data_IF_744357891444
#
_entry.id   IF_744357891444
#
_cell.length_a   1.000
_cell.length_b   1.000
_cell.length_c   1.000
_cell.angle_alpha   90.00
_cell.angle_beta   90.00
_cell.angle_gamma   90.00
#
_symmetry.space_group_name_H-M   'P 1'
#
loop_
_entity.id
_entity.type
_entity.pdbx_description
1 polymer ?
#
# COMPACT_ATOMS: atom_id res chain seq x y z
N UNK A 1 -6.30 17.51 -6.22
CA UNK A 1 -5.02 16.42 -6.62
C UNK A 1 -4.04 17.30 -6.61
N UNK A 2 -2.54 16.32 -6.21
CA UNK A 2 -1.11 17.46 -6.40
C UNK A 2 -0.48 16.31 -6.69
N UNK A 3 0.59 16.21 -7.12
CA UNK A 3 1.88 15.80 -7.20
C UNK A 3 3.04 15.50 -6.30
N UNK A 4 3.14 14.54 -5.46
CA UNK A 4 4.02 14.33 -4.76
C UNK A 4 5.66 13.76 -5.49
N UNK A 5 6.48 14.78 -5.26
CA UNK A 5 8.11 13.68 -5.63
C UNK A 5 8.63 12.93 -4.62
N UNK A 6 9.09 11.71 -5.20
CA UNK A 6 9.37 10.88 -4.14
C UNK A 6 11.19 10.83 -4.32
N UNK A 7 11.73 10.14 -3.41
CA UNK A 7 12.58 10.15 -2.95
C UNK A 7 13.76 11.17 -2.64
N UNK A 8 12.88 12.31 -2.14
CA UNK A 8 14.04 13.06 -0.60
C UNK A 8 13.42 12.34 0.72
N UNK A 9 12.14 12.73 0.77
CA UNK A 9 11.66 12.56 1.97
C UNK A 9 10.63 11.58 2.30
N UNK A 10 10.44 11.07 1.03
CA UNK A 10 8.80 10.02 0.62
C UNK A 10 9.42 9.44 0.51
N UNK A 11 8.96 7.79 0.20
CA UNK A 11 9.12 6.86 -1.10
C UNK A 11 7.79 6.17 -0.82
N UNK A 12 7.14 5.58 -1.79
CA UNK A 12 6.01 4.86 -1.40
C UNK A 12 5.84 3.36 -1.91
N UNK A 13 5.28 2.48 -1.06
CA UNK A 13 5.35 1.10 -1.97
C UNK A 13 3.96 0.85 -2.17
N UNK A 14 4.25 0.49 -3.60
CA UNK A 14 2.65 -0.18 -4.62
C UNK A 14 2.62 -1.36 -3.96
N UNK A 15 1.82 -1.72 -3.71
CA UNK A 15 1.19 -3.05 -3.26
C UNK A 15 -0.16 -3.22 -3.76
N UNK A 16 -0.65 -4.58 -4.90
CA UNK A 16 -1.44 -4.83 -5.63
C UNK A 16 -2.60 -5.10 -4.50
N UNK A 17 -3.80 -5.25 -4.78
CA UNK A 17 -5.13 -5.04 -4.26
C UNK A 17 -5.14 -6.37 -3.85
N UNK A 18 -4.79 -7.16 -4.90
CA UNK A 18 -5.17 -8.69 -4.53
C UNK A 18 -4.40 -9.18 -2.82
N UNK A 19 -2.93 -8.60 -2.48
CA UNK A 19 -2.36 -9.00 -1.54
C UNK A 19 -3.07 -8.39 -0.52
N UNK A 20 -3.92 -7.09 -0.76
CA UNK A 20 -4.19 -6.48 0.56
C UNK A 20 -5.55 -7.00 0.73
N UNK A 21 -6.26 -7.24 0.06
CA UNK A 21 -7.58 -7.77 0.00
C UNK A 21 -7.38 -9.32 0.80
N UNK A 22 -6.61 -10.08 0.33
CA UNK A 22 -6.14 -11.63 0.69
C UNK A 22 -5.49 -11.49 1.80
N UNK A 23 -4.84 -10.36 2.10
CA UNK A 23 -4.41 -10.10 3.77
C UNK A 23 -5.49 -9.51 4.68
N UNK A 24 -6.61 -8.98 4.18
CA UNK A 24 -7.39 -8.68 5.11
C UNK A 24 -8.51 -10.05 5.30
N UNK A 25 -8.75 -10.64 4.06
CA UNK A 25 -9.27 -11.73 3.91
C UNK A 25 -11.13 -11.25 3.17
N UNK A 26 -10.80 -10.25 2.90
CA UNK A 26 -12.04 -9.41 2.78
C UNK A 26 -11.98 -8.59 1.53
N UNK A 27 -12.78 -8.13 0.51
CA UNK A 27 -12.72 -6.67 -0.19
C UNK A 27 -13.56 -5.84 -0.07
N UNK A 28 -14.34 -5.62 1.30
CA UNK A 28 -14.95 -4.67 1.71
C UNK A 28 -14.19 -3.47 1.93
N UNK A 29 -14.46 -2.32 1.49
CA UNK A 29 -13.42 -1.18 1.83
C UNK A 29 -13.51 -0.62 3.00
N UNK A 30 -14.18 -0.57 4.21
CA UNK A 30 -14.98 -0.68 5.44
C UNK A 30 -13.58 -1.44 6.29
N UNK A 31 -14.11 -3.06 5.80
CA UNK A 31 -12.93 -3.94 6.72
C UNK A 31 -11.76 -4.06 6.48
N UNK A 32 -11.10 -3.31 4.88
CA UNK A 32 -10.00 -3.42 4.38
C UNK A 32 -9.42 -2.61 5.01
N UNK A 33 -10.41 -1.25 5.60
CA UNK A 33 -9.21 0.31 5.70
C UNK A 33 -8.98 0.01 7.48
N UNK A 34 -10.14 -0.83 8.16
CA UNK A 34 -9.69 -0.69 9.44
C UNK A 34 -8.57 -2.09 9.78
N UNK A 35 -8.64 -2.55 9.08
CA UNK A 35 -7.25 -3.73 9.00
C UNK A 35 -5.86 -2.76 8.44
N UNK A 36 -6.06 -2.40 7.73
CA UNK A 36 -5.14 -1.50 7.35
C UNK A 36 -4.46 -0.36 8.45
N UNK A 37 -5.39 0.38 9.28
CA UNK A 37 -5.57 1.07 10.31
C UNK A 37 -4.78 0.58 10.96
N UNK A 38 -4.90 -0.83 11.56
CA UNK A 38 -4.30 -1.31 12.69
C UNK A 38 -3.23 -1.78 12.36
N UNK A 39 -2.13 -2.32 11.31
CA UNK A 39 -0.96 -2.79 11.04
C UNK A 39 -0.24 -1.77 10.50
N UNK A 40 -0.56 -1.01 9.98
CA UNK A 40 0.19 0.11 9.01
C UNK A 40 0.58 1.62 9.51
N UNK A 41 -0.69 1.75 10.59
CA UNK A 41 -0.35 3.09 11.53
C UNK A 41 0.21 4.15 11.03
N UNK A 42 -0.01 4.24 9.17
CA UNK A 42 0.41 5.46 8.08
C UNK A 42 -0.77 5.32 7.28
N UNK A 43 -0.35 6.95 6.61
CA UNK A 43 -0.97 7.14 5.47
C UNK A 43 -1.20 5.96 4.04
N UNK A 44 -2.16 6.07 3.63
CA UNK A 44 -2.35 4.60 2.51
C UNK A 44 -3.64 5.72 1.76
N UNK A 45 -2.75 5.44 0.77
CA UNK A 45 -3.85 5.80 -0.56
C UNK A 45 -4.48 4.89 -1.78
N UNK A 46 -5.74 5.05 -2.14
CA UNK A 46 -6.19 4.00 -2.80
C UNK A 46 -6.35 4.53 -4.66
N UNK A 47 -5.78 3.69 -5.29
CA UNK A 47 -6.18 4.12 -6.49
C UNK A 47 -6.66 2.95 -7.28
N UNK A 48 -8.43 3.01 -7.33
CA UNK A 48 -9.21 2.53 -8.50
C UNK A 48 -9.15 2.38 -9.75
N UNK A 49 -8.73 3.42 -10.43
CA UNK A 49 -8.08 3.83 -11.67
C UNK A 49 -7.27 3.13 -12.80
N UNK A 50 -5.87 2.55 -11.86
CA UNK A 50 -5.42 1.77 -12.74
C UNK A 50 -5.70 0.57 -13.13
N UNK A 51 -5.55 -0.55 -14.26
CA UNK A 51 -5.66 -1.69 -14.30
C UNK A 51 -5.53 -2.81 -13.38
N UNK A 52 -6.06 -2.18 -12.47
CA UNK A 52 -6.20 -3.17 -10.88
C UNK A 52 -6.50 -2.17 -9.96
N UNK A 53 -6.99 -2.39 -8.76
CA UNK A 53 -6.98 -1.94 -7.47
C UNK A 53 -5.52 -1.84 -7.20
N UNK A 54 -4.67 -0.78 -6.67
CA UNK A 54 -3.71 -0.28 -5.96
C UNK A 54 -3.92 0.55 -4.92
N UNK A 55 -2.80 0.12 -3.76
CA UNK A 55 -2.42 0.82 -2.81
C UNK A 55 -1.20 1.39 -2.51
N UNK A 56 -1.30 2.56 -2.37
CA UNK A 56 0.11 2.95 -1.89
C UNK A 56 0.40 3.25 -0.26
N UNK A 57 1.43 2.59 0.23
CA UNK A 57 1.75 3.05 1.41
C UNK A 57 2.46 3.68 1.41
N UNK A 58 2.49 5.44 1.76
CA UNK A 58 3.66 6.75 2.01
C UNK A 58 4.88 6.14 3.38
N UNK A 59 6.20 5.47 2.92
CA UNK A 59 7.20 5.50 3.47
C UNK A 59 8.37 6.61 4.10
N UNK A 60 9.09 6.38 4.90
CA UNK A 60 10.13 7.39 4.68
C UNK A 60 11.22 6.73 4.08
N UNK A 61 11.50 8.08 3.43
CA UNK A 61 13.04 7.63 2.48
C UNK A 61 14.15 8.43 2.79
N UNK A 62 15.87 8.27 2.94
CA UNK A 62 16.81 8.63 3.12
C UNK A 62 18.02 7.83 3.14
N UNK A 63 18.73 7.84 3.53
CA UNK A 63 20.40 7.04 3.63
C UNK A 63 19.71 5.76 4.44
N UNK A 64 20.12 4.45 4.12
CA UNK A 64 20.37 3.57 4.23
C UNK A 64 18.89 2.31 4.15
N UNK A 65 17.85 3.89 3.12
CA UNK A 65 16.58 3.17 2.30
C UNK A 65 16.83 1.40 1.78
N UNK A 66 16.59 0.52 2.17
CA UNK A 66 16.24 -0.45 1.92
C UNK A 66 14.60 -1.12 1.72
N UNK A 67 14.50 -1.66 0.76
CA UNK A 67 13.22 -2.35 0.56
C UNK A 67 13.55 -4.08 -0.04
N UNK A 68 13.25 -5.07 0.62
CA UNK A 68 13.04 -6.29 0.67
C UNK A 68 11.99 -7.23 -0.20
N UNK A 69 11.25 -5.89 -0.83
CA UNK A 69 9.90 -6.43 -1.46
C UNK A 69 9.93 -7.08 -3.19
N UNK A 70 8.99 -8.00 -3.54
CA UNK A 70 9.42 -8.06 -5.32
C UNK A 70 9.26 -7.06 -6.00
N UNK A 71 9.37 -7.16 -7.15
CA UNK A 71 9.62 -6.96 -8.62
C UNK A 71 7.71 -6.10 -8.62
N UNK A 72 6.65 -6.93 -7.99
CA UNK A 72 5.33 -6.82 -8.18
C UNK A 72 4.83 -5.50 -7.04
N UNK A 73 5.54 -5.61 -5.72
CA UNK A 73 5.74 -4.57 -5.16
C UNK A 73 6.75 -3.63 -4.65
N UNK A 74 7.15 -2.64 -5.28
CA UNK A 74 8.35 -1.90 -5.75
C UNK A 74 7.89 -0.76 -4.55
N UNK A 75 9.30 -0.20 -3.96
CA UNK A 75 9.36 1.12 -3.45
C UNK A 75 9.69 2.04 -4.46
N UNK A 76 8.87 2.90 -4.80
CA UNK A 76 8.39 4.18 -5.97
C UNK A 76 9.40 4.88 -4.93
N UNK A 77 10.43 5.53 -5.96
CA UNK A 77 11.42 6.39 -5.14
C UNK A 77 12.03 7.68 -6.03
N UNK A 78 13.14 7.96 -6.32
CA UNK A 78 13.72 8.80 -6.95
C UNK A 78 12.99 9.03 -8.61
N UNK A 79 12.93 10.02 -9.22
CA UNK A 79 12.53 10.23 -10.35
C UNK A 79 10.73 9.55 -10.32
N UNK A 80 10.06 8.98 -8.98
CA UNK A 80 8.59 8.65 -9.53
C UNK A 80 7.42 9.96 -9.22
N UNK A 81 6.65 10.12 -9.36
CA UNK A 81 5.60 10.92 -8.76
C UNK A 81 4.27 10.21 -8.57
N UNK A 82 3.52 10.39 -7.32
CA UNK A 82 2.61 9.77 -6.95
C UNK A 82 1.56 10.85 -6.60
N UNK A 83 0.54 10.91 -7.63
CA UNK A 83 -0.73 11.39 -7.20
C UNK A 83 -1.53 11.46 -5.96
N UNK A 84 -1.97 12.38 -5.42
CA UNK A 84 -1.69 12.50 -4.02
C UNK A 84 -3.28 13.10 -3.84
N UNK A 85 -4.21 12.55 -2.80
CA UNK A 85 -5.42 12.97 -2.88
C UNK A 85 -5.50 14.31 -1.94
N UNK A 86 -6.40 15.28 -2.37
CA UNK A 86 -6.38 16.51 -1.26
C UNK A 86 -6.81 15.87 0.09
N UNK A 87 -6.24 16.33 1.23
CA UNK A 87 -6.81 15.62 2.58
C UNK A 87 -7.85 14.96 2.96
N UNK A 88 -9.04 15.90 2.69
CA UNK A 88 -10.01 15.29 2.52
C UNK A 88 -10.81 13.96 2.06
N UNK A 89 -10.17 13.89 0.84
CA UNK A 89 -10.80 13.11 0.20
C UNK A 89 -10.75 11.70 0.75
N UNK A 90 -11.19 10.69 1.10
CA UNK A 90 -11.44 9.72 2.05
C UNK A 90 -12.11 8.26 1.37
N UNK A 91 -12.76 8.49 0.25
CA UNK A 91 -14.04 7.89 -0.67
C UNK A 91 -13.89 8.26 -2.05
N UNK A 92 -14.55 7.36 -3.00
CA UNK A 92 -14.39 7.76 -4.12
C UNK A 92 -15.13 8.71 -4.70
N UNK A 93 -15.38 9.21 -6.07
CA UNK A 93 -14.62 8.62 -7.08
C UNK A 93 -12.95 9.24 -7.20
N UNK A 94 -12.33 8.65 -7.94
CA UNK A 94 -11.17 8.42 -8.13
C UNK A 94 -9.59 8.10 -7.25
N UNK A 95 -8.55 8.50 -7.01
CA UNK A 95 -7.39 8.08 -6.12
C UNK A 95 -7.84 8.82 -4.68
N UNK A 96 -7.86 8.16 -3.53
CA UNK A 96 -8.42 8.99 -2.02
C UNK A 96 -7.75 8.05 -1.20
N UNK A 97 -7.81 8.72 0.18
CA UNK A 97 -7.02 8.18 1.11
C UNK A 97 -7.57 6.70 1.48
N UNK A 98 -6.97 5.83 1.90
CA UNK A 98 -7.82 5.04 2.79
C UNK A 98 -7.19 5.32 4.71
N UNK A 99 -5.78 5.64 4.34
CA UNK A 99 -6.09 6.23 5.69
C UNK A 99 -5.47 7.46 5.62
N UNK A 100 -5.77 8.81 6.27
CA UNK A 100 -5.01 10.12 5.81
C UNK A 100 -4.12 10.41 6.40
N UNK A 101 -3.51 11.49 6.47
CA UNK A 101 -1.69 11.33 7.09
C UNK A 101 -2.64 12.72 8.07
N UNK A 102 -2.47 12.26 9.74
CA UNK A 102 -2.71 12.80 10.91
C UNK A 102 -1.62 14.21 11.48
N UNK A 103 -0.19 13.94 10.98
CA UNK A 103 0.88 15.08 11.30
C UNK A 103 1.95 14.86 10.12
N UNK A 104 2.92 15.28 9.98
CA UNK A 104 3.69 15.59 9.31
C UNK A 104 4.44 14.21 9.97
N UNK A 105 5.25 13.73 8.82
CA UNK A 105 5.97 12.56 9.24
C UNK A 105 4.78 10.81 9.64
N UNK A 106 3.57 11.30 9.85
CA UNK A 106 3.14 10.11 10.11
C UNK A 106 3.28 9.30 8.75
N UNK A 107 4.23 8.52 8.96
CA UNK A 107 4.63 7.54 7.28
C UNK A 107 4.33 6.05 7.79
N UNK A 108 4.35 5.14 7.20
CA UNK A 108 3.71 3.82 7.25
C UNK A 108 5.62 2.99 7.69
N UNK A 109 5.63 2.42 8.69
CA UNK A 109 6.74 1.55 8.85
C UNK A 109 6.84 0.30 7.74
N UNK A 110 7.88 0.51 6.91
CA UNK A 110 8.57 -0.30 5.81
C UNK A 110 8.25 -2.01 6.47
N UNK A 111 8.60 -1.90 7.47
CA UNK A 111 8.70 -3.40 7.83
C UNK A 111 6.94 -4.11 8.54
N UNK A 112 6.46 -3.24 8.85
CA UNK A 112 4.78 -3.29 8.70
C UNK A 112 3.79 -3.17 7.47
N UNK A 113 4.35 -2.90 6.63
CA UNK A 113 3.90 -3.28 4.74
C UNK A 113 4.61 -4.66 4.62
N UNK A 114 5.52 -4.69 4.72
CA UNK A 114 6.62 -5.98 3.97
C UNK A 114 5.67 -7.04 5.15
N UNK A 115 5.58 -7.18 5.96
CA UNK A 115 4.61 -7.90 6.85
C UNK A 115 3.00 -8.33 6.32
N UNK A 116 2.14 -7.25 5.98
CA UNK A 116 1.20 -7.09 5.24
C UNK A 116 1.45 -7.93 3.84
N UNK A 117 2.12 -7.58 3.08
CA UNK A 117 2.73 -8.39 2.15
C UNK A 117 2.94 -9.87 2.05
N UNK A 118 4.00 -10.32 2.79
CA UNK A 118 3.49 -11.62 3.41
C UNK A 118 2.74 -12.04 4.27
N UNK A 119 1.32 -11.84 4.37
CA UNK A 119 0.52 -12.24 4.59
C UNK A 119 -0.62 -12.57 3.91
N UNK A 120 -0.52 -11.05 2.93
CA UNK A 120 -1.44 -11.38 1.83
C UNK A 120 -1.09 -12.72 0.83
N UNK A 121 0.16 -12.69 0.47
CA UNK A 121 0.82 -14.00 -0.20
C UNK A 121 0.39 -15.41 0.68
N UNK A 122 0.38 -15.46 1.67
CA UNK A 122 0.43 -16.76 2.79
C UNK A 122 -1.15 -17.17 2.50
N UNK A 123 -1.81 -15.85 2.43
CA UNK A 123 -3.56 -16.05 2.35
C UNK A 123 -3.91 -16.87 0.68
N UNK A 124 -3.12 -15.98 -0.09
CA UNK A 124 -3.63 -16.77 -1.75
C UNK A 124 -2.94 -18.23 -1.56
N UNK A 125 -1.82 -18.44 -1.28
CA UNK A 125 -1.20 -19.88 -1.81
C UNK A 125 -1.81 -21.11 -0.78
N UNK A 126 -3.24 -20.27 0.70
CA UNK A 126 -4.08 -21.18 1.17
C UNK A 126 -5.18 -21.87 0.02
N UNK A 127 -5.59 -20.36 -0.22
CA UNK A 127 -6.45 -20.58 -0.89
C UNK A 127 -6.41 -21.17 -2.56
N UNK A 128 -5.10 -21.42 -3.15
CA UNK A 128 -4.76 -22.15 -4.67
C UNK A 128 -4.06 -22.97 -3.66
N UNK A 129 -4.57 -24.39 -4.00
CA UNK A 129 -3.93 -25.32 -3.34
C UNK A 129 -2.61 -25.49 -4.83
N UNK A 130 -1.10 -26.03 -4.52
CA UNK A 130 0.22 -25.94 -5.53
C UNK A 130 -1.23 -27.44 -6.15
N UNK A 131 -1.01 -27.17 -7.47
CA UNK A 131 -1.43 -28.39 -8.53
C UNK A 131 -0.45 -29.73 -7.82
N UNK A 132 -1.70 -31.06 -7.58
CA UNK A 132 -1.02 -32.15 -6.90
C UNK A 132 0.44 -32.83 -7.99
N UNK A 133 1.04 -32.94 -7.24
CA UNK A 133 2.46 -33.93 -8.19
C UNK A 133 0.88 -34.97 -8.29
N UNK A 134 0.99 -35.59 -9.69
CA UNK A 134 0.92 -37.05 -10.09
C UNK A 134 2.31 -37.92 -9.85
#
# INVERSE_FOLDING_TARGET
MALLPLGHRFAAVRVPGVLVHAAAGTDMPEQVADMLRAVLDGPVIHDHLSAGPVYYALVAYGRGTSWWGADDTPLLTTGSYLGVPVLHRIAPPGTYWVIPPRYRNDLCSREAVFDLILKGRRQLRAVTPPPGRA
#
